data_IF_922174191261
#
_entry.id   IF_922174191261
#
_cell.length_a   1.000
_cell.length_b   1.000
_cell.length_c   1.000
_cell.angle_alpha   90.00
_cell.angle_beta   90.00
_cell.angle_gamma   90.00
#
_symmetry.space_group_name_H-M   'P 1'
#
loop_
_entity.id
_entity.type
_entity.pdbx_description
1 polymer ?
#
# COMPACT_ATOMS: atom_id res chain seq x y z
N UNK A 1 17.76 1.34 -4.34
CA UNK A 1 17.80 0.14 -6.18
C UNK A 1 16.09 0.21 -6.39
N UNK A 2 15.53 -0.75 -5.87
CA UNK A 2 14.22 -1.08 -7.32
C UNK A 2 13.23 0.17 -6.89
N UNK A 3 13.34 1.40 -5.99
CA UNK A 3 12.39 2.29 -6.35
C UNK A 3 13.16 3.28 -6.77
N UNK A 4 14.77 3.76 -6.74
CA UNK A 4 14.80 4.25 -7.59
C UNK A 4 14.94 4.34 -9.48
N UNK A 5 14.98 3.07 -9.52
CA UNK A 5 14.56 2.97 -11.02
C UNK A 5 12.56 2.60 -11.23
N UNK A 6 12.04 3.02 -10.81
CA UNK A 6 10.96 2.81 -10.75
C UNK A 6 10.22 1.13 -11.07
N UNK A 7 10.98 0.28 -10.77
CA UNK A 7 10.54 -0.62 -11.10
C UNK A 7 9.30 -1.77 -10.03
N UNK A 8 8.32 -0.92 -9.58
CA UNK A 8 7.37 -0.87 -8.70
C UNK A 8 6.15 -0.73 -9.24
N UNK A 9 5.70 -1.42 -10.09
CA UNK A 9 4.35 -0.88 -10.67
C UNK A 9 2.94 -0.59 -9.40
N UNK A 10 3.16 -1.75 -8.45
CA UNK A 10 2.02 -1.33 -7.01
C UNK A 10 3.25 -1.17 -6.03
N UNK A 11 2.74 -0.54 -4.81
CA UNK A 11 3.27 -1.02 -3.61
C UNK A 11 1.79 -0.87 -2.65
N UNK A 12 1.59 -1.89 -2.04
CA UNK A 12 1.01 -1.94 -1.08
C UNK A 12 0.67 -2.13 -0.01
N UNK A 13 0.52 -1.48 1.48
CA UNK A 13 0.85 -2.04 2.77
C UNK A 13 -0.35 -2.47 3.71
N UNK A 14 -0.17 -3.79 3.81
CA UNK A 14 -1.18 -4.61 5.50
C UNK A 14 -1.18 -3.35 6.11
N UNK A 15 -1.98 -2.44 6.47
CA UNK A 15 -2.11 -1.63 7.61
C UNK A 15 -3.34 -0.42 7.77
N UNK A 16 -3.85 -0.06 9.11
CA UNK A 16 -4.79 0.76 8.97
C UNK A 16 -4.29 2.53 8.71
N UNK A 17 -5.27 3.25 8.37
CA UNK A 17 -4.98 4.55 7.41
C UNK A 17 -3.81 5.19 9.15
N UNK A 18 -4.09 5.26 10.26
CA UNK A 18 -3.66 5.56 11.50
C UNK A 18 -2.15 5.11 11.31
N UNK A 19 -2.07 3.99 10.95
CA UNK A 19 -0.73 3.29 11.37
C UNK A 19 0.05 3.43 10.11
N UNK A 20 -0.58 3.84 8.53
CA UNK A 20 -0.04 4.34 7.83
C UNK A 20 0.28 6.02 8.00
N UNK A 21 -0.08 6.65 8.43
CA UNK A 21 0.16 8.43 8.29
C UNK A 21 1.44 8.00 9.20
N UNK A 22 1.34 7.49 10.63
CA UNK A 22 2.89 7.11 11.32
C UNK A 22 3.82 6.48 10.74
N UNK A 23 3.93 5.97 10.08
CA UNK A 23 5.04 5.25 9.02
C UNK A 23 5.38 6.53 7.65
N UNK A 24 4.26 6.84 7.09
CA UNK A 24 4.84 7.64 6.01
C UNK A 24 6.14 9.01 6.98
N UNK A 25 5.20 9.21 7.95
CA UNK A 25 5.88 10.54 8.68
C UNK A 25 7.89 10.21 8.45
N UNK A 26 7.57 8.77 9.39
CA UNK A 26 9.13 8.38 9.39
C UNK A 26 9.92 7.87 8.01
N UNK A 27 8.87 7.62 7.22
CA UNK A 27 9.76 7.20 5.77
C UNK A 27 9.77 8.59 4.66
N UNK A 28 9.03 9.61 5.58
CA UNK A 28 9.81 10.94 4.94
C UNK A 28 10.90 11.72 5.93
N UNK A 29 10.87 11.64 6.84
CA UNK A 29 12.22 11.59 7.37
C UNK A 29 13.45 10.82 7.25
N UNK A 30 12.98 9.52 6.71
CA UNK A 30 14.31 8.95 5.82
C UNK A 30 14.60 9.17 4.42
N UNK A 31 14.20 10.71 4.29
CA UNK A 31 14.42 10.58 2.55
C UNK A 31 13.40 10.30 1.68
N UNK A 32 12.41 9.80 1.96
CA UNK A 32 11.48 9.36 0.84
C UNK A 32 10.50 10.60 0.84
N UNK A 33 10.42 10.89 -0.92
CA UNK A 33 9.82 12.27 -1.38
C UNK A 33 8.19 12.11 -1.10
N UNK A 34 7.26 13.38 -1.26
CA UNK A 34 5.88 13.29 -1.37
C UNK A 34 5.40 12.37 -2.63
N UNK A 35 6.13 11.80 -3.48
CA UNK A 35 5.77 11.17 -4.63
C UNK A 35 5.77 10.33 -4.65
N UNK A 36 6.79 9.48 -4.26
CA UNK A 36 6.88 7.90 -3.75
C UNK A 36 6.14 7.89 -2.58
N UNK A 37 6.17 8.54 -1.61
CA UNK A 37 4.74 7.76 -0.26
C UNK A 37 3.76 7.96 -1.22
N UNK A 38 3.31 9.28 -1.92
CA UNK A 38 1.82 8.90 -2.48
C UNK A 38 1.60 7.30 -3.32
N UNK A 39 2.62 6.78 -4.11
CA UNK A 39 2.38 5.61 -4.52
C UNK A 39 2.67 4.70 -4.02
N UNK A 40 2.01 4.42 -2.42
CA UNK A 40 1.86 3.45 -1.51
C UNK A 40 0.52 3.47 -0.92
N UNK A 41 -0.21 2.21 -1.20
CA UNK A 41 -1.62 2.54 -1.01
C UNK A 41 -1.55 1.44 0.25
N UNK A 42 -2.46 2.32 0.98
CA UNK A 42 -2.82 1.60 2.59
C UNK A 42 -4.04 2.38 2.97
N UNK A 43 -4.98 1.40 3.61
CA UNK A 43 -5.26 -0.04 3.69
C UNK A 43 -4.68 -0.84 2.29
N UNK A 44 -3.77 -1.64 2.15
CA UNK A 44 -4.50 -2.01 0.89
C UNK A 44 -5.58 -3.47 0.79
N UNK A 45 -6.38 -3.45 -0.45
CA UNK A 45 -7.06 -3.80 -1.00
C UNK A 45 -8.68 -3.22 -0.95
N UNK A 46 -9.60 -3.82 -1.61
CA UNK A 46 -10.99 -2.77 -1.88
C UNK A 46 -12.09 -2.80 -0.93
N UNK A 47 -13.14 -1.92 -1.14
CA UNK A 47 -13.79 -1.63 -0.49
C UNK A 47 -15.34 -2.92 -0.43
N UNK A 48 -15.67 -3.21 0.29
CA UNK A 48 -16.91 -4.35 0.30
C UNK A 48 -16.42 -5.77 0.76
N UNK A 49 -14.77 -6.32 0.53
CA UNK A 49 -14.27 -7.70 1.82
C UNK A 49 -13.55 -7.19 2.40
N UNK A 50 -14.66 -7.96 3.80
CA UNK A 50 -14.03 -7.24 4.72
C UNK A 50 -13.65 -8.56 5.87
N UNK A 51 -12.66 -8.48 6.77
CA UNK A 51 -11.94 -9.72 7.24
C UNK A 51 -10.62 -9.44 7.65
N UNK A 52 -10.40 -10.17 8.67
CA UNK A 52 -8.77 -10.11 9.15
C UNK A 52 -7.94 -11.67 8.83
N UNK A 53 -8.79 -12.43 8.31
CA UNK A 53 -8.19 -13.81 7.66
C UNK A 53 -7.58 -13.58 6.69
N UNK A 54 -6.18 -14.16 6.66
CA UNK A 54 -5.34 -14.30 5.56
C UNK A 54 -6.25 -14.61 3.93
N UNK A 55 -6.72 -15.21 3.97
CA UNK A 55 -7.32 -15.54 2.86
C UNK A 55 -8.46 -14.54 2.08
N UNK A 56 -8.97 -13.77 3.40
CA UNK A 56 -9.93 -12.33 2.88
C UNK A 56 -9.14 -11.44 1.87
N UNK A 57 -8.34 -11.19 3.05
CA UNK A 57 -7.43 -10.22 2.96
C UNK A 57 -6.47 -10.66 1.14
N UNK A 58 -6.39 -11.77 1.18
CA UNK A 58 -5.54 -11.89 -0.08
C UNK A 58 -6.65 -11.90 -1.56
N UNK A 59 -7.84 -12.39 -1.15
CA UNK A 59 -9.13 -12.01 -2.27
C UNK A 59 -9.42 -10.26 -2.48
N UNK A 60 -9.17 -9.69 -1.24
CA UNK A 60 -9.21 -8.52 -1.18
C UNK A 60 -8.10 -7.78 -2.21
N UNK A 61 -7.09 -7.69 -1.92
CA UNK A 61 -6.17 -7.38 -2.81
C UNK A 61 -6.18 -7.76 -4.05
N UNK A 62 -6.24 -9.02 -4.17
CA UNK A 62 -6.24 -9.09 -5.63
C UNK A 62 -7.19 -8.48 -6.60
N UNK A 63 -8.95 -8.65 -5.74
CA UNK A 63 -9.33 -7.45 -6.66
C UNK A 63 -8.47 -6.17 -6.71
N UNK A 64 -8.28 -5.60 -5.75
CA UNK A 64 -7.69 -4.14 -6.08
C UNK A 64 -6.99 -4.02 -7.39
N UNK A 65 -5.79 -5.19 -7.42
CA UNK A 65 -5.10 -5.58 -8.38
C UNK A 65 -5.38 -5.69 -9.53
N UNK A 66 -6.31 -6.06 -9.82
CA UNK A 66 -7.81 -6.48 -10.77
C UNK A 66 -7.75 -4.98 -11.54
N UNK A 67 -8.84 -4.36 -10.48
CA UNK A 67 -9.16 -2.82 -10.96
C UNK A 67 -8.05 -2.10 -10.94
N UNK A 68 -6.73 -2.31 -10.77
CA UNK A 68 -5.83 -1.41 -11.15
C UNK A 68 -5.14 -1.38 -12.48
N UNK A 69 -5.56 -2.77 -13.06
CA UNK A 69 -4.80 -2.87 -14.70
C UNK A 69 -5.14 -2.11 -15.84
#
# INVERSE_FOLDING_TARGET
RLRERDRLPFVGLIGSKTKWATFRHRLAARGLTHNELARITSPIGIVGITGKEPAVIAASVAAQLLQQR
#
